data_IF_574093332999
#
_entry.id   IF_574093332999
#
_cell.length_a   1.000
_cell.length_b   1.000
_cell.length_c   1.000
_cell.angle_alpha   90.00
_cell.angle_beta   90.00
_cell.angle_gamma   90.00
#
_symmetry.space_group_name_H-M   'P 1'
#
loop_
_entity.id
_entity.type
_entity.pdbx_description
1 polymer ?
#
# COMPACT_ATOMS: atom_id res chain seq x y z
N UNK A 1 -9.24 27.92 47.25
CA UNK A 1 -10.47 27.30 46.30
C UNK A 1 -9.97 27.43 44.92
N UNK A 2 -8.93 26.06 43.99
CA UNK A 2 -8.98 26.07 42.34
C UNK A 2 -8.76 24.88 42.09
N UNK A 3 -9.60 24.31 42.35
CA UNK A 3 -8.97 22.76 42.21
C UNK A 3 -9.13 22.83 40.50
N UNK A 4 -7.75 22.77 39.60
CA UNK A 4 -7.27 22.57 38.66
C UNK A 4 -7.04 20.99 38.41
N UNK A 5 -8.49 20.91 37.62
CA UNK A 5 -8.52 19.29 37.03
C UNK A 5 -7.38 18.98 36.01
N UNK A 6 -6.23 18.31 36.26
CA UNK A 6 -6.03 17.82 35.09
C UNK A 6 -6.18 16.82 34.01
N UNK A 7 -7.13 17.06 33.55
CA UNK A 7 -7.98 15.97 32.36
C UNK A 7 -6.32 15.54 32.11
N UNK A 8 -6.48 13.90 31.65
CA UNK A 8 -4.91 13.45 31.17
C UNK A 8 -6.34 13.19 29.57
N UNK A 9 -5.68 14.07 28.73
CA UNK A 9 -6.14 12.75 27.54
C UNK A 9 -5.44 11.74 27.13
N UNK A 10 -6.58 10.54 26.88
CA UNK A 10 -5.90 9.60 26.72
C UNK A 10 -6.16 9.51 24.73
N UNK A 11 -4.96 9.82 24.26
CA UNK A 11 -4.62 9.60 22.94
C UNK A 11 -4.98 8.35 22.31
N UNK A 12 -6.12 7.65 22.08
CA UNK A 12 -6.08 6.43 21.64
C UNK A 12 -5.48 6.90 19.77
N UNK A 13 -4.02 6.34 20.34
CA UNK A 13 -3.77 5.79 19.17
C UNK A 13 -4.22 5.29 17.90
N UNK A 14 -4.76 5.87 17.25
CA UNK A 14 -5.86 5.19 16.27
C UNK A 14 -4.51 5.56 14.97
N UNK A 15 -4.54 3.96 14.73
CA UNK A 15 -3.59 4.19 13.33
C UNK A 15 -3.78 5.02 12.52
N UNK A 16 -3.04 5.17 11.06
CA UNK A 16 -3.51 5.88 10.70
C UNK A 16 -4.30 5.22 9.26
N UNK A 17 -5.31 6.01 9.38
CA UNK A 17 -6.60 5.44 8.43
C UNK A 17 -6.84 5.14 6.82
N UNK A 18 -6.97 4.20 6.53
CA UNK A 18 -6.87 3.79 5.02
C UNK A 18 -6.90 4.71 3.95
N UNK A 19 -8.19 5.54 4.16
CA UNK A 19 -8.37 7.30 3.20
C UNK A 19 -6.83 8.32 3.25
N UNK A 20 -6.14 7.93 4.64
CA UNK A 20 -5.16 8.78 5.00
C UNK A 20 -3.87 8.27 4.40
N UNK A 21 -3.84 7.03 4.36
CA UNK A 21 -2.66 6.36 3.69
C UNK A 21 -2.85 6.24 1.83
N UNK A 22 -4.15 6.50 1.64
CA UNK A 22 -4.13 6.59 0.02
C UNK A 22 -4.03 7.63 -0.37
N UNK A 23 -4.26 8.92 0.20
CA UNK A 23 -4.07 10.02 0.28
C UNK A 23 -2.54 10.19 0.32
N UNK A 24 -1.63 9.90 0.64
CA UNK A 24 -0.37 9.76 1.05
C UNK A 24 0.27 9.27 0.08
N UNK A 25 0.22 8.31 -0.47
CA UNK A 25 0.65 7.48 -1.56
C UNK A 25 0.06 8.48 -3.08
N UNK A 26 -0.91 9.14 -2.82
CA UNK A 26 -1.47 10.05 -4.43
C UNK A 26 -0.10 11.10 -4.71
N UNK A 27 -0.46 11.87 -3.05
CA UNK A 27 1.06 12.66 -3.08
C UNK A 27 2.48 12.33 -3.27
N UNK A 28 2.93 11.32 -2.78
CA UNK A 28 4.21 10.59 -3.09
C UNK A 28 4.51 10.56 -4.07
N UNK A 29 3.12 10.01 -4.62
CA UNK A 29 3.65 9.27 -6.35
C UNK A 29 3.34 10.38 -7.48
N UNK A 30 2.78 11.45 -7.07
CA UNK A 30 2.90 12.83 -8.02
C UNK A 30 3.84 13.57 -7.26
N UNK A 31 4.60 13.18 -6.06
CA UNK A 31 6.08 13.63 -6.09
C UNK A 31 7.68 13.39 -6.90
N UNK A 32 7.65 12.68 -7.69
CA UNK A 32 8.51 11.83 -8.32
C UNK A 32 8.55 12.31 -9.95
N UNK A 33 9.82 12.52 -10.23
CA UNK A 33 10.02 12.75 -11.31
C UNK A 33 10.21 11.68 -12.57
N UNK A 34 10.09 11.84 -13.79
CA UNK A 34 9.43 10.55 -14.47
C UNK A 34 9.95 9.46 -14.66
N UNK A 35 11.75 9.84 -14.64
CA UNK A 35 12.03 8.32 -14.58
C UNK A 35 12.58 7.27 -13.01
N UNK A 36 11.69 8.21 -12.19
CA UNK A 36 11.82 7.73 -10.83
C UNK A 36 10.14 7.19 -10.38
N UNK A 37 9.47 7.56 -11.46
CA UNK A 37 7.89 6.92 -11.59
C UNK A 37 8.14 5.86 -12.09
N UNK A 38 8.48 6.34 -13.58
CA UNK A 38 9.03 4.45 -14.20
C UNK A 38 9.62 3.64 -13.43
N UNK A 39 10.52 3.60 -12.91
CA UNK A 39 11.01 2.54 -12.23
C UNK A 39 10.20 2.20 -11.15
N UNK A 40 9.21 3.24 -10.34
CA UNK A 40 7.94 2.13 -9.30
C UNK A 40 7.09 1.66 -9.80
N UNK A 41 6.69 1.99 -11.38
CA UNK A 41 5.54 0.92 -11.97
C UNK A 41 6.38 -0.06 -12.35
N UNK A 42 7.65 0.13 -12.97
CA UNK A 42 8.21 -1.39 -13.24
C UNK A 42 8.56 -2.39 -12.40
N UNK A 43 8.55 -1.84 -10.76
CA UNK A 43 8.70 -2.38 -9.75
C UNK A 43 7.38 -2.64 -9.01
N UNK A 44 6.20 -2.41 -9.17
CA UNK A 44 4.79 -2.37 -8.76
C UNK A 44 4.28 -3.50 -9.83
N UNK A 45 4.82 -3.64 -10.95
CA UNK A 45 3.86 -4.44 -11.68
C UNK A 45 4.89 -5.74 -11.68
N UNK A 46 6.12 -6.03 -11.58
CA UNK A 46 6.54 -7.25 -11.33
C UNK A 46 6.36 -7.82 -10.24
N UNK A 47 6.18 -7.18 -9.05
CA UNK A 47 5.91 -7.66 -7.42
C UNK A 47 4.65 -7.98 -7.93
N UNK A 48 3.92 -7.23 -8.26
CA UNK A 48 2.23 -7.24 -8.89
C UNK A 48 1.86 -8.50 -9.47
N UNK A 49 2.48 -8.92 -10.49
CA UNK A 49 2.43 -10.13 -11.62
C UNK A 49 2.76 -11.43 -10.71
N UNK A 50 3.82 -11.30 -10.29
CA UNK A 50 3.91 -12.49 -9.26
C UNK A 50 3.24 -12.75 -8.09
N UNK A 51 2.93 -12.02 -7.82
CA UNK A 51 1.80 -12.16 -6.75
C UNK A 51 0.11 -12.70 -7.46
N UNK A 52 -0.48 -11.89 -8.60
CA UNK A 52 -1.10 -12.83 -9.67
C UNK A 52 -1.07 -14.07 -10.09
N UNK A 53 0.17 -14.59 -10.09
CA UNK A 53 0.46 -15.80 -10.37
C UNK A 53 0.57 -16.78 -9.77
N UNK A 54 0.83 -15.89 -7.94
CA UNK A 54 0.65 -16.99 -7.12
C UNK A 54 -0.94 -17.33 -6.62
N UNK A 55 -1.14 -16.10 -6.38
CA UNK A 55 -2.59 -15.93 -6.04
C UNK A 55 -3.79 -16.37 -6.71
N UNK A 56 -4.06 -16.22 -7.75
CA UNK A 56 -5.38 -16.52 -8.91
C UNK A 56 -5.62 -17.91 -8.49
N UNK A 57 -6.51 -18.33 -8.43
CA UNK A 57 -7.11 -19.75 -8.46
C UNK A 57 -7.04 -20.32 -9.68
N UNK A 58 -6.95 -21.91 -9.70
CA UNK A 58 -7.13 -22.41 -10.91
C UNK A 58 -8.53 -23.50 -11.41
N UNK A 59 -9.58 -23.37 -12.02
CA UNK A 59 -9.41 -22.08 -12.98
C UNK A 59 -9.46 -20.51 -12.55
N UNK A 60 -8.96 -19.84 -13.21
CA UNK A 60 -9.21 -18.53 -12.65
C UNK A 60 -10.45 -17.92 -12.94
N UNK A 61 -11.28 -17.30 -11.51
CA UNK A 61 -12.57 -16.84 -11.58
C UNK A 61 -12.97 -15.31 -13.29
N UNK A 62 -14.00 -15.37 -13.75
CA UNK A 62 -14.42 -15.27 -14.64
C UNK A 62 -14.52 -13.54 -14.20
N UNK A 63 -14.45 -13.18 -13.16
CA UNK A 63 -14.27 -11.57 -12.63
C UNK A 63 -13.35 -11.87 -11.24
N UNK A 64 -13.01 -10.66 -11.30
CA UNK A 64 -12.11 -10.20 -9.69
C UNK A 64 -12.56 -8.91 -9.11
N UNK A 65 -12.78 -8.74 -7.27
CA UNK A 65 -13.47 -7.55 -7.04
C UNK A 65 -12.02 -7.02 -7.25
N UNK A 66 -12.10 -5.41 -7.47
CA UNK A 66 -11.53 -4.29 -7.38
C UNK A 66 -10.76 -4.44 -5.82
N UNK A 67 -9.72 -3.74 -6.09
CA UNK A 67 -8.76 -3.65 -4.59
C UNK A 67 -7.63 -2.78 -5.10
N UNK A 68 -7.59 -2.39 -3.43
CA UNK A 68 -6.26 -1.18 -3.72
C UNK A 68 -5.53 -1.59 -2.58
N UNK A 69 -4.14 -1.76 -2.80
CA UNK A 69 -3.02 -1.73 -1.61
C UNK A 69 -1.74 -0.99 -1.57
N UNK A 70 -2.06 -0.26 -0.52
CA UNK A 70 -1.14 0.71 -0.16
C UNK A 70 0.55 0.06 0.45
N UNK A 71 1.03 0.44 -0.21
CA UNK A 71 2.62 0.44 0.39
C UNK A 71 3.38 1.48 0.97
N UNK A 72 4.07 1.02 2.29
CA UNK A 72 4.99 1.76 2.87
C UNK A 72 6.03 1.72 2.72
N UNK A 73 7.35 2.07 1.98
CA UNK A 73 8.40 1.78 1.15
C UNK A 73 9.74 2.63 2.62
N UNK A 74 10.56 2.04 3.00
CA UNK A 74 11.67 2.78 3.69
C UNK A 74 12.43 2.99 2.83
N UNK A 75 13.90 3.48 2.79
CA UNK A 75 14.79 4.51 2.22
C UNK A 75 15.59 3.06 0.92
N UNK A 76 15.36 2.18 1.62
CA UNK A 76 15.93 0.84 0.49
C UNK A 76 15.00 0.91 -0.77
N UNK A 77 13.97 1.10 -0.36
CA UNK A 77 12.34 0.35 -1.32
C UNK A 77 11.93 -0.72 -0.97
N UNK A 78 12.32 -1.16 0.33
CA UNK A 78 11.45 -2.37 0.72
C UNK A 78 10.00 -2.09 1.19
N UNK A 79 9.19 -2.83 1.28
CA UNK A 79 8.22 -2.57 1.90
C UNK A 79 8.30 -3.39 3.46
N UNK A 80 7.80 -2.27 4.67
CA UNK A 80 7.98 -2.45 5.63
C UNK A 80 6.17 -2.67 6.37
N UNK A 81 5.26 -1.71 5.63
CA UNK A 81 3.66 -1.46 6.25
C UNK A 81 2.95 -1.89 4.53
N UNK A 82 1.92 -2.19 4.52
CA UNK A 82 0.88 -2.24 4.22
C UNK A 82 -0.85 -2.09 4.64
N UNK A 83 -1.65 -1.28 3.71
CA UNK A 83 -3.19 -0.91 3.74
C UNK A 83 -3.41 -1.73 2.54
N UNK A 84 -4.69 -2.08 2.89
CA UNK A 84 -5.55 -2.92 1.61
C UNK A 84 -7.09 -2.34 2.37
N UNK A 85 -7.78 -2.21 0.98
CA UNK A 85 -9.60 -1.58 0.63
C UNK A 85 -9.37 -2.78 -0.44
N UNK A 86 -10.95 -3.47 0.05
CA UNK A 86 -10.95 -4.67 -0.89
C UNK A 86 -10.72 -6.04 0.13
N UNK A 87 -11.41 -7.09 0.31
CA UNK A 87 -11.21 -7.96 1.35
C UNK A 87 -11.17 -9.23 0.45
N UNK A 88 -11.58 -9.30 -0.66
CA UNK A 88 -11.48 -10.89 -1.50
C UNK A 88 -9.92 -11.50 -0.90
N UNK A 89 -10.16 -12.61 -0.99
CA UNK A 89 -8.75 -13.81 -0.69
C UNK A 89 -7.67 -13.34 -1.85
N UNK A 90 -8.00 -13.34 -3.11
CA UNK A 90 -6.53 -12.22 -3.70
C UNK A 90 -5.63 -11.44 -3.35
N UNK A 91 -6.80 -10.21 -3.07
CA UNK A 91 -6.83 -8.94 -2.89
C UNK A 91 -5.56 -9.25 -1.45
N UNK A 92 -6.36 -10.43 -0.48
CA UNK A 92 -5.39 -10.55 1.02
C UNK A 92 -4.21 -10.74 0.39
N UNK A 93 -3.76 -12.27 -0.02
CA UNK A 93 -2.91 -13.09 -0.98
C UNK A 93 -2.07 -12.03 -1.90
N UNK A 94 -2.48 -11.29 -2.19
CA UNK A 94 -1.42 -10.22 -3.13
C UNK A 94 -0.44 -8.89 -1.91
N UNK A 95 -1.48 -8.34 -1.49
CA UNK A 95 -1.36 -7.68 -0.23
C UNK A 95 0.33 -8.50 0.82
N UNK A 96 -0.15 -9.60 0.99
CA UNK A 96 1.16 -10.15 1.41
C UNK A 96 2.12 -10.32 0.85
N UNK A 97 2.03 -10.57 -0.38
CA UNK A 97 2.98 -10.88 -1.69
C UNK A 97 4.06 -9.70 -1.46
N UNK A 98 3.54 -8.57 -1.34
CA UNK A 98 4.01 -7.42 -0.94
C UNK A 98 5.22 -7.13 0.05
N UNK A 99 4.80 -7.49 1.22
CA UNK A 99 5.60 -7.42 2.64
C UNK A 99 6.59 -7.96 2.49
N UNK A 100 7.59 -7.01 2.78
CA UNK A 100 9.13 -7.09 2.60
C UNK A 100 10.03 -7.10 1.21
N UNK A 101 9.13 -7.33 0.28
CA UNK A 101 9.93 -7.09 -1.23
C UNK A 101 10.32 -5.45 -1.20
N UNK A 102 11.34 -5.68 -2.40
CA UNK A 102 11.59 -4.34 -2.69
C UNK A 102 11.37 -3.96 -4.35
N UNK A 103 10.58 -2.38 -4.01
CA UNK A 103 9.89 -2.27 -5.31
C UNK A 103 10.37 -1.13 -6.24
N UNK A 104 11.26 -0.46 -5.66
CA UNK A 104 12.53 1.00 -6.53
C UNK A 104 12.88 1.73 -4.81
N UNK A 105 13.83 2.09 -5.40
CA UNK A 105 14.46 3.55 -3.84
C UNK A 105 14.06 4.47 -4.51
N UNK A 106 12.98 4.87 -3.38
CA UNK A 106 12.74 6.13 -3.23
C UNK A 106 13.38 7.16 -3.15
N UNK A 107 12.77 8.44 -3.85
CA UNK A 107 13.63 9.86 -3.38
C UNK A 107 14.00 10.44 -1.89
N UNK A 108 12.53 9.79 -1.60
CA UNK A 108 12.65 10.46 0.85
C UNK A 108 11.83 8.49 0.84
N UNK A 109 11.95 9.10 2.27
CA UNK A 109 11.29 7.86 3.03
C UNK A 109 11.06 8.48 4.57
N UNK A 110 9.46 7.61 4.97
CA UNK A 110 8.95 6.92 3.93
C UNK A 110 8.24 7.38 3.19
N UNK A 111 8.07 6.31 1.76
CA UNK A 111 7.50 6.64 0.58
C UNK A 111 6.18 5.73 0.61
N UNK A 112 4.93 6.05 0.21
CA UNK A 112 3.92 5.72 0.09
C UNK A 112 3.41 5.26 -1.35
N UNK A 113 3.04 4.19 -1.90
CA UNK A 113 2.67 4.14 -3.11
C UNK A 113 1.31 3.03 -3.02
N UNK A 114 0.06 2.82 -4.25
CA UNK A 114 -0.77 2.12 -4.22
C UNK A 114 -0.50 1.39 -5.64
N UNK A 115 -0.91 0.31 -5.27
CA UNK A 115 -1.11 -1.18 -6.31
C UNK A 115 -2.65 -1.07 -6.07
N UNK A 116 -3.12 -0.32 -7.63
CA UNK A 116 -4.62 -0.50 -7.87
C UNK A 116 -5.05 -1.21 -8.82
N UNK A 117 -5.78 -2.41 -8.35
CA UNK A 117 -6.50 -3.31 -9.59
C UNK A 117 -7.94 -3.13 -9.87
N UNK A 118 -8.37 -2.83 -10.66
CA UNK A 118 -9.78 -2.14 -11.33
C UNK A 118 -9.92 -3.40 -12.65
N UNK A 119 -10.48 -4.24 -12.60
CA UNK A 119 -10.32 -4.94 -14.15
C UNK A 119 -10.96 -6.75 -13.60
N UNK A 120 -11.38 -7.36 -15.04
CA UNK A 120 -11.35 -8.45 -14.72
C UNK A 120 -9.77 -9.45 -14.89
N UNK A 121 -9.91 -10.56 -14.47
CA UNK A 121 -8.25 -11.24 -14.11
C UNK A 121 -7.64 -10.94 -15.29
#
# INVERSE_FOLDING_TARGET
>A
MTMLWWMLLAQAAVGTGYDQVRALAHSDEGSLEPVAYAAMIDGMSRVGGDGFARCLPTPAPETLAAFTVVLQLDAQGRVVRTWREGDGAVARCIEAGFAGTTVFVPPKAPFHAAFEFQGQP
#
